data_IF_786366283272
#
_entry.id   IF_786366283272
#
_cell.length_a   1.000
_cell.length_b   1.000
_cell.length_c   1.000
_cell.angle_alpha   90.00
_cell.angle_beta   90.00
_cell.angle_gamma   90.00
#
_symmetry.space_group_name_H-M   'P 1'
#
loop_
_entity.id
_entity.type
_entity.pdbx_description
1 polymer ?
#
# COMPACT_ATOMS: atom_id res chain seq x y z
N UNK A 1 -44.70 0.33 -19.51
CA UNK A 1 -43.90 0.09 -18.14
C UNK A 1 -43.14 1.59 -17.61
N UNK A 2 -43.67 1.43 -16.24
CA UNK A 2 -43.29 3.12 -15.44
C UNK A 2 -41.84 3.79 -15.83
N UNK A 3 -41.99 5.43 -16.01
CA UNK A 3 -40.67 5.99 -16.18
C UNK A 3 -39.95 5.65 -14.74
N UNK A 4 -40.36 5.27 -13.82
CA UNK A 4 -39.81 4.76 -12.64
C UNK A 4 -38.73 3.69 -13.35
N UNK A 5 -39.40 2.57 -14.04
CA UNK A 5 -38.05 1.22 -14.15
C UNK A 5 -37.41 2.02 -15.33
N UNK A 6 -37.63 2.90 -15.98
CA UNK A 6 -36.43 3.65 -16.85
C UNK A 6 -35.58 3.85 -16.52
N UNK A 7 -35.66 4.68 -15.20
CA UNK A 7 -34.76 5.70 -14.31
C UNK A 7 -33.95 4.72 -13.78
N UNK A 8 -34.52 3.31 -13.23
CA UNK A 8 -33.61 2.45 -12.53
C UNK A 8 -33.23 1.85 -13.64
N UNK A 9 -33.36 1.64 -14.29
CA UNK A 9 -32.38 0.66 -15.44
C UNK A 9 -31.23 1.60 -15.96
N UNK A 10 -31.40 3.06 -16.18
CA UNK A 10 -30.48 3.57 -16.86
C UNK A 10 -29.56 3.74 -15.06
N UNK A 11 -29.79 4.12 -14.51
CA UNK A 11 -28.75 4.47 -13.00
C UNK A 11 -27.96 2.81 -13.16
N UNK A 12 -28.94 2.13 -12.99
CA UNK A 12 -27.63 0.37 -12.73
C UNK A 12 -26.88 0.49 -13.95
N UNK A 13 -27.36 0.48 -15.12
CA UNK A 13 -26.49 0.65 -16.52
C UNK A 13 -25.38 1.76 -15.96
N UNK A 14 -25.82 2.91 -15.31
CA UNK A 14 -24.34 4.29 -14.70
C UNK A 14 -23.45 2.93 -13.67
N UNK A 15 -24.41 2.82 -12.57
CA UNK A 15 -23.47 2.13 -11.43
C UNK A 15 -22.88 1.05 -12.44
N UNK A 16 -23.08 0.02 -13.26
CA UNK A 16 -21.84 -0.68 -13.48
C UNK A 16 -20.60 -0.44 -14.30
N UNK A 17 -21.12 0.73 -14.63
CA UNK A 17 -19.62 1.59 -15.86
C UNK A 17 -18.80 2.29 -14.66
N UNK A 18 -19.35 2.89 -13.26
CA UNK A 18 -18.76 3.53 -12.42
C UNK A 18 -18.10 2.37 -11.71
N UNK A 19 -18.06 1.45 -11.29
CA UNK A 19 -17.26 0.04 -10.73
C UNK A 19 -16.28 -0.51 -11.82
N UNK A 20 -16.43 -0.33 -13.17
CA UNK A 20 -15.31 -0.52 -14.08
C UNK A 20 -14.14 0.36 -13.84
N UNK A 21 -14.25 1.39 -13.96
CA UNK A 21 -13.29 3.03 -13.14
C UNK A 21 -12.92 3.03 -11.68
N UNK A 22 -13.48 1.46 -10.60
CA UNK A 22 -12.43 1.78 -9.80
C UNK A 22 -11.34 0.50 -9.86
N UNK A 23 -10.41 1.66 -8.85
CA UNK A 23 -9.04 0.57 -9.56
C UNK A 23 -8.98 -0.78 -8.31
N UNK A 24 -8.82 -1.50 -9.09
CA UNK A 24 -8.75 -2.97 -8.66
C UNK A 24 -7.23 -3.13 -7.66
N UNK A 25 -7.58 -3.30 -6.07
CA UNK A 25 -6.68 -3.08 -5.01
C UNK A 25 -6.26 -4.58 -5.13
N UNK A 26 -5.53 -5.17 -5.84
CA UNK A 26 -4.48 -6.02 -5.72
C UNK A 26 -3.26 -6.12 -4.49
N UNK A 27 -3.50 -7.29 -3.68
CA UNK A 27 -2.37 -6.93 -2.61
C UNK A 27 -0.74 -6.67 -3.80
N UNK A 28 0.31 -6.34 -2.93
CA UNK A 28 1.59 -6.42 -3.46
C UNK A 28 2.04 -7.63 -3.85
N UNK A 29 2.85 -7.93 -4.81
CA UNK A 29 3.87 -9.09 -4.88
C UNK A 29 4.77 -8.96 -3.97
N UNK A 30 4.70 -9.60 -2.07
CA UNK A 30 5.48 -9.88 -1.10
C UNK A 30 6.96 -10.06 -1.54
N UNK A 31 6.69 -10.88 -2.78
CA UNK A 31 8.39 -11.27 -2.90
C UNK A 31 9.20 -10.65 -3.98
N UNK A 32 8.67 -9.38 -4.58
CA UNK A 32 9.50 -8.54 -5.55
C UNK A 32 9.82 -7.77 -3.89
N UNK A 33 9.95 -7.44 -2.90
CA UNK A 33 11.53 -6.93 -1.97
C UNK A 33 11.17 -6.67 -0.93
N UNK A 34 11.93 -6.95 -0.13
CA UNK A 34 12.11 -7.13 1.16
C UNK A 34 11.26 -5.75 2.10
N UNK A 35 11.28 -4.63 1.28
CA UNK A 35 10.79 -3.24 1.89
C UNK A 35 9.76 -2.83 0.93
N UNK A 36 8.96 -2.23 1.85
CA UNK A 36 7.68 -1.46 1.19
C UNK A 36 7.48 0.16 1.01
N UNK A 37 7.29 1.11 0.29
CA UNK A 37 6.70 1.98 0.84
C UNK A 37 5.31 2.13 0.72
N UNK A 38 4.64 2.62 1.71
CA UNK A 38 2.87 3.95 1.96
C UNK A 38 2.66 4.29 0.83
N UNK A 39 2.32 4.62 -0.47
CA UNK A 39 2.23 5.43 -1.21
C UNK A 39 0.21 5.72 -1.55
N UNK A 40 -0.04 6.70 -1.58
CA UNK A 40 -1.04 7.36 -1.40
C UNK A 40 -1.05 8.50 -2.27
N UNK A 41 -1.94 8.19 -3.74
CA UNK A 41 -2.35 9.93 -4.38
C UNK A 41 -3.95 10.31 -4.77
N UNK A 42 -4.37 11.25 -4.41
CA UNK A 42 -5.85 11.71 -4.92
C UNK A 42 -5.83 11.20 -6.29
N UNK A 43 -7.23 10.92 -6.13
CA UNK A 43 -7.63 10.98 -7.74
C UNK A 43 -9.14 11.39 -7.62
N UNK A 44 -9.59 11.38 -9.05
CA UNK A 44 -11.21 11.74 -9.11
C UNK A 44 -12.46 10.73 -8.73
N UNK A 45 -11.61 9.41 -8.21
CA UNK A 45 -12.44 8.35 -7.58
C UNK A 45 -12.10 8.06 -5.96
N UNK A 46 -11.62 9.43 -5.31
CA UNK A 46 -11.33 9.67 -4.31
C UNK A 46 -9.73 8.91 -4.21
N UNK A 47 -9.54 8.39 -2.91
CA UNK A 47 -8.09 8.59 -2.66
C UNK A 47 -7.37 6.77 -3.18
N UNK A 48 -6.50 6.76 -3.78
CA UNK A 48 -6.00 5.40 -4.31
C UNK A 48 -5.15 4.94 -2.87
N UNK A 49 -4.62 3.75 -2.53
CA UNK A 49 -3.07 3.50 -1.38
C UNK A 49 -2.94 2.45 -1.92
N UNK A 50 -1.32 2.15 -2.35
CA UNK A 50 -0.69 0.88 -1.83
C UNK A 50 0.32 0.71 -1.54
N UNK A 51 1.44 -0.36 -1.42
CA UNK A 51 2.39 -0.74 -0.93
C UNK A 51 3.25 -1.02 -2.27
N UNK A 52 4.46 0.28 -2.33
CA UNK A 52 5.49 0.08 -3.39
C UNK A 52 6.26 -0.62 -3.19
N UNK A 53 7.36 -1.34 -4.35
CA UNK A 53 8.21 -2.36 -3.55
C UNK A 53 9.49 -1.02 -3.79
N UNK A 54 10.25 -1.27 -2.70
CA UNK A 54 11.58 -0.25 -2.94
C UNK A 54 12.41 -0.93 -3.71
N UNK A 55 12.62 -0.61 -4.71
CA UNK A 55 14.08 -1.36 -5.49
C UNK A 55 15.26 -0.80 -5.71
N UNK A 56 15.65 0.13 -4.69
CA UNK A 56 16.47 0.42 -4.72
C UNK A 56 16.93 0.95 -2.74
N UNK A 57 17.45 -0.75 -2.20
CA UNK A 57 17.75 -0.33 -0.96
C UNK A 57 19.60 0.35 -0.99
N UNK A 58 19.52 1.17 0.55
CA UNK A 58 20.74 1.54 1.18
C UNK A 58 21.42 0.23 1.15
N UNK A 59 23.11 0.90 0.21
CA UNK A 59 23.95 -0.97 0.57
C UNK A 59 24.64 -0.74 1.74
N UNK A 60 24.43 0.16 2.61
CA UNK A 60 24.82 0.51 3.98
C UNK A 60 24.26 -0.68 5.20
N UNK A 61 25.47 -1.16 5.67
CA UNK A 61 25.10 -2.65 6.52
C UNK A 61 25.18 -1.91 7.99
N UNK A 62 24.53 -2.16 8.46
CA UNK A 62 24.41 -1.97 10.36
C UNK A 62 25.93 -1.81 10.66
N UNK A 63 26.59 -2.95 10.37
CA UNK A 63 28.32 -3.31 10.60
C UNK A 63 28.81 -2.05 10.12
N UNK A 64 28.28 -1.28 9.23
CA UNK A 64 29.22 -0.27 8.52
C UNK A 64 28.67 0.94 9.22
N UNK A 65 28.26 0.93 10.15
CA UNK A 65 28.01 2.20 11.23
C UNK A 65 29.06 2.04 12.48
N UNK A 66 29.74 3.14 12.44
CA UNK A 66 30.97 3.38 13.58
C UNK A 66 30.67 4.25 14.56
N UNK A 67 31.49 3.63 15.78
CA UNK A 67 31.18 4.98 16.84
C UNK A 67 29.58 5.06 17.41
N UNK A 68 28.84 4.28 17.63
CA UNK A 68 27.27 3.27 17.63
C UNK A 68 26.80 2.65 18.21
N UNK A 69 27.79 2.09 18.71
CA UNK A 69 27.43 0.49 19.28
C UNK A 69 25.81 0.39 20.17
N UNK A 70 26.20 0.97 21.02
CA UNK A 70 25.15 1.29 22.29
C UNK A 70 23.85 1.35 21.43
N UNK A 71 23.85 2.47 20.30
CA UNK A 71 22.42 2.51 19.54
C UNK A 71 21.84 1.29 18.87
N UNK A 72 23.09 0.17 18.32
CA UNK A 72 22.77 -0.73 17.44
C UNK A 72 22.47 -1.43 18.08
N UNK A 73 22.65 -1.65 19.39
CA UNK A 73 22.17 -3.02 20.65
C UNK A 73 20.84 -2.67 20.75
N UNK A 74 20.62 -1.62 20.76
CA UNK A 74 19.05 -0.77 21.80
C UNK A 74 17.84 -1.36 20.26
N UNK A 75 18.37 -0.35 18.92
CA UNK A 75 17.27 -0.78 18.22
C UNK A 75 17.60 -2.21 17.73
N UNK A 76 18.71 -3.04 17.80
CA UNK A 76 18.60 -4.80 17.24
C UNK A 76 17.57 -5.01 18.31
N UNK A 77 17.73 -5.12 20.09
CA UNK A 77 16.72 -5.21 20.83
C UNK A 77 15.12 -4.86 21.29
N UNK A 78 15.18 -3.78 20.55
CA UNK A 78 13.32 -3.42 20.70
C UNK A 78 13.09 -3.81 19.40
N UNK A 79 13.73 -3.74 17.93
CA UNK A 79 13.30 -4.43 17.13
C UNK A 79 12.35 -5.99 17.41
N UNK A 80 13.97 -7.05 17.92
CA UNK A 80 13.56 -8.12 18.26
C UNK A 80 12.12 -8.20 19.47
N UNK A 81 12.03 -7.02 20.23
CA UNK A 81 11.05 -7.49 21.09
C UNK A 81 9.67 -7.12 20.55
N UNK A 82 10.04 -6.30 19.79
CA UNK A 82 8.29 -5.74 18.53
C UNK A 82 7.67 -7.11 17.47
N UNK A 83 8.89 -7.67 17.44
CA UNK A 83 8.60 -9.09 16.55
C UNK A 83 8.11 -10.00 17.48
N UNK A 84 8.87 -10.44 18.20
CA UNK A 84 8.32 -11.52 19.43
C UNK A 84 6.99 -10.87 20.20
N UNK A 85 6.15 -9.78 20.21
CA UNK A 85 5.23 -9.22 20.60
C UNK A 85 5.60 -8.72 21.89
#
# INVERSE_FOLDING_TARGET
MSDLNQLIQRAERMLERLETLMPAVAPPDWSASVAFRWRRRATGLGVQSWLQPVRQLSSIRLADLHHIDEQKTLIERNTRQFVRG
#
